data_IF_802394820379
#
_entry.id   IF_802394820379
#
_cell.length_a   1.000
_cell.length_b   1.000
_cell.length_c   1.000
_cell.angle_alpha   90.00
_cell.angle_beta   90.00
_cell.angle_gamma   90.00
#
_symmetry.space_group_name_H-M   'P 1'
#
loop_
_entity.id
_entity.type
_entity.pdbx_description
1 polymer ?
#
# COMPACT_ATOMS: atom_id res chain seq x y z
N UNK A 1 58.94 10.93 6.08
CA UNK A 1 58.52 10.59 7.97
C UNK A 1 57.50 12.07 7.70
N UNK A 2 56.02 11.38 8.63
CA UNK A 2 55.13 12.31 8.87
C UNK A 2 54.62 11.88 10.18
N UNK A 3 54.86 12.21 11.40
CA UNK A 3 54.13 11.87 12.49
C UNK A 3 52.59 12.30 12.64
N UNK A 4 51.85 11.47 12.59
CA UNK A 4 50.03 11.79 12.83
C UNK A 4 50.45 11.69 14.32
N UNK A 5 49.98 12.67 14.97
CA UNK A 5 49.70 12.64 16.40
C UNK A 5 48.66 11.86 16.63
N UNK A 6 48.80 10.85 18.23
CA UNK A 6 47.32 10.16 18.26
C UNK A 6 46.97 11.26 19.29
N UNK A 7 45.84 11.67 18.98
CA UNK A 7 45.08 11.96 20.17
C UNK A 7 44.06 11.49 20.59
N UNK A 8 44.53 11.25 22.63
CA UNK A 8 43.79 9.91 23.06
C UNK A 8 43.55 8.60 22.90
N UNK A 9 44.23 7.41 23.72
CA UNK A 9 43.55 6.22 23.75
C UNK A 9 42.96 5.92 24.51
N UNK A 10 41.48 5.38 24.59
CA UNK A 10 40.89 5.23 25.51
C UNK A 10 40.98 3.40 25.37
N UNK A 11 41.56 3.07 26.56
CA UNK A 11 41.55 1.11 26.58
C UNK A 11 40.27 0.70 27.40
N UNK A 12 39.84 0.08 26.70
CA UNK A 12 38.41 -0.62 26.78
C UNK A 12 38.96 -2.23 27.04
N UNK A 13 38.24 -2.92 28.29
CA UNK A 13 38.76 -3.62 28.32
C UNK A 13 38.91 -5.60 27.65
N UNK A 14 39.92 -6.54 27.97
CA UNK A 14 40.28 -7.30 27.43
C UNK A 14 38.71 -8.39 27.01
N UNK A 15 38.02 -8.51 26.14
CA UNK A 15 37.29 -9.18 25.32
C UNK A 15 37.68 -8.63 23.70
N UNK A 16 38.37 -9.75 23.03
CA UNK A 16 38.36 -9.75 21.84
C UNK A 16 37.16 -9.42 20.81
N UNK A 17 37.03 -8.40 19.92
CA UNK A 17 36.14 -8.35 18.98
C UNK A 17 35.54 -9.58 18.11
N UNK A 18 34.03 -9.61 18.46
CA UNK A 18 33.62 -10.71 17.60
C UNK A 18 34.30 -10.47 16.11
N UNK A 19 35.21 -11.22 15.36
CA UNK A 19 35.91 -11.21 13.70
C UNK A 19 34.03 -10.91 13.40
N UNK A 20 34.17 -9.78 12.88
CA UNK A 20 32.71 -9.09 12.32
C UNK A 20 33.96 -9.26 10.86
N UNK A 21 33.60 -9.82 9.92
CA UNK A 21 34.65 -9.81 8.10
C UNK A 21 33.78 -8.86 7.88
N UNK A 22 33.91 -7.82 7.95
CA UNK A 22 33.78 -6.09 7.00
C UNK A 22 34.27 -6.39 5.94
N UNK A 23 33.50 -6.15 4.59
CA UNK A 23 33.75 -5.83 3.51
C UNK A 23 33.97 -4.71 2.60
N UNK A 24 34.82 -3.71 2.48
CA UNK A 24 35.00 -2.65 2.00
C UNK A 24 34.65 -2.24 0.85
N UNK A 25 33.15 -1.61 0.54
CA UNK A 25 32.45 -0.86 -0.56
C UNK A 25 33.88 -0.29 -1.25
N UNK A 26 33.46 0.33 -3.00
CA UNK A 26 33.79 0.94 -3.35
C UNK A 26 34.03 2.68 -3.45
N UNK A 27 33.17 3.05 -2.65
CA UNK A 27 32.97 4.35 -2.03
C UNK A 27 33.85 4.38 -0.46
N UNK A 28 34.89 3.09 -0.07
CA UNK A 28 35.40 3.09 1.26
C UNK A 28 35.05 2.76 2.27
N UNK A 29 33.41 2.39 2.40
CA UNK A 29 32.63 2.30 3.55
C UNK A 29 32.63 0.54 4.02
N UNK A 30 32.85 0.04 5.46
CA UNK A 30 33.30 -0.82 6.10
C UNK A 30 31.50 -1.68 5.89
N UNK A 31 31.50 -2.19 5.39
CA UNK A 31 30.26 -3.06 5.39
C UNK A 31 30.16 -4.45 6.35
N UNK A 32 29.05 -4.95 6.59
CA UNK A 32 28.72 -6.64 6.91
C UNK A 32 28.18 -7.35 5.56
N UNK A 33 28.66 -8.19 5.54
CA UNK A 33 28.26 -9.34 4.30
C UNK A 33 26.75 -9.24 4.70
N UNK A 34 26.37 -9.33 5.86
CA UNK A 34 24.76 -9.34 6.15
C UNK A 34 24.33 -8.12 5.58
N UNK A 35 24.66 -6.77 5.68
CA UNK A 35 23.95 -5.74 5.54
C UNK A 35 24.26 -5.72 3.52
N UNK A 36 24.99 -5.73 3.22
CA UNK A 36 24.92 -5.53 1.53
C UNK A 36 23.57 -7.12 1.01
N UNK A 37 23.94 -8.29 1.81
CA UNK A 37 22.49 -9.30 1.78
C UNK A 37 21.69 -8.22 1.69
N UNK A 38 21.05 -7.75 2.96
CA UNK A 38 19.52 -6.77 3.43
C UNK A 38 19.28 -5.91 2.20
N UNK A 39 20.65 -5.40 1.49
CA UNK A 39 20.13 -3.73 0.77
C UNK A 39 19.74 -5.04 -0.84
N UNK A 40 20.63 -6.19 -1.23
CA UNK A 40 20.45 -7.06 -2.55
C UNK A 40 18.84 -7.21 -2.51
N UNK A 41 18.37 -7.75 -0.91
CA UNK A 41 17.29 -8.47 -1.30
C UNK A 41 16.37 -6.64 -1.38
N UNK A 42 15.86 -5.94 -0.86
CA UNK A 42 15.15 -4.41 -0.47
C UNK A 42 15.34 -3.94 -1.70
N UNK A 43 16.52 -4.73 -3.24
CA UNK A 43 16.26 -4.11 -4.19
C UNK A 43 15.98 -4.93 -5.20
N UNK A 44 15.75 -6.45 -4.78
CA UNK A 44 15.56 -7.23 -5.90
C UNK A 44 13.80 -7.73 -5.91
N UNK A 45 13.40 -6.93 -4.26
CA UNK A 45 11.92 -7.44 -3.95
C UNK A 45 11.55 -8.61 -3.69
N UNK A 46 12.98 -9.46 -3.50
CA UNK A 46 12.58 -11.43 -3.50
C UNK A 46 13.00 -11.04 -1.51
N UNK A 47 12.20 -11.08 -0.98
CA UNK A 47 12.20 -11.13 0.47
C UNK A 47 12.86 -12.36 0.99
N UNK A 48 13.60 -11.93 2.06
CA UNK A 48 14.58 -13.52 2.41
C UNK A 48 13.60 -14.89 2.32
N UNK A 49 14.57 -15.49 2.04
CA UNK A 49 13.59 -17.55 2.51
C UNK A 49 13.05 -17.17 4.05
N UNK A 50 12.23 -17.33 3.68
CA UNK A 50 12.16 -17.58 5.43
C UNK A 50 12.02 -18.67 5.53
N UNK A 51 13.07 -19.20 6.80
CA UNK A 51 12.98 -19.87 7.68
C UNK A 51 11.88 -20.98 7.88
N UNK A 52 11.44 -22.04 7.77
CA UNK A 52 10.34 -22.73 8.10
C UNK A 52 10.31 -22.54 9.66
N UNK A 53 9.30 -23.05 10.84
CA UNK A 53 9.15 -23.09 11.83
C UNK A 53 9.45 -22.09 12.78
N UNK A 54 8.84 -21.21 13.13
CA UNK A 54 8.03 -21.11 13.90
C UNK A 54 6.56 -20.46 13.62
N UNK A 55 5.53 -21.15 13.92
CA UNK A 55 3.80 -21.11 13.75
C UNK A 55 3.79 -19.99 14.10
N UNK A 56 3.64 -18.73 14.18
CA UNK A 56 3.68 -17.59 14.52
C UNK A 56 1.48 -17.35 14.77
N UNK A 57 1.45 -17.15 16.09
CA UNK A 57 0.16 -17.09 17.06
C UNK A 57 -0.78 -16.88 16.04
N UNK A 58 -2.05 -17.11 15.49
CA UNK A 58 -2.70 -16.58 14.49
C UNK A 58 -3.39 -15.58 14.01
N UNK A 59 -3.20 -14.77 16.22
CA UNK A 59 -3.70 -13.21 15.88
C UNK A 59 -2.38 -12.38 15.79
N UNK A 60 -1.32 -12.60 15.63
CA UNK A 60 -0.04 -12.37 15.29
C UNK A 60 0.14 -12.43 13.92
N UNK A 61 -0.24 -13.13 13.24
CA UNK A 61 -0.23 -13.15 11.40
C UNK A 61 -1.52 -12.78 11.10
N UNK A 62 -2.78 -12.78 11.76
CA UNK A 62 -4.06 -11.81 10.99
C UNK A 62 -3.17 -10.70 11.21
N UNK A 63 -2.83 -10.37 12.40
CA UNK A 63 -2.65 -8.26 12.64
C UNK A 63 -1.41 -7.75 11.72
N UNK A 64 -0.46 -9.08 11.68
CA UNK A 64 0.55 -8.13 10.98
C UNK A 64 0.36 -8.48 9.19
N UNK A 65 -0.59 -8.96 8.72
CA UNK A 65 -1.01 -9.08 7.00
C UNK A 65 -1.89 -7.57 7.31
N UNK A 66 -2.89 -7.06 7.88
CA UNK A 66 -3.64 -6.03 7.94
C UNK A 66 -2.37 -5.16 7.96
N UNK A 67 -1.64 -4.65 8.98
CA UNK A 67 -0.29 -3.83 9.30
C UNK A 67 0.63 -3.65 7.81
N UNK A 68 0.35 -4.86 6.89
CA UNK A 68 1.71 -5.13 6.65
C UNK A 68 1.15 -3.55 4.94
N UNK A 69 -0.25 -3.92 4.37
CA UNK A 69 -0.35 -2.94 3.91
C UNK A 69 -2.18 -2.54 4.36
N UNK A 70 -2.33 -1.10 4.46
CA UNK A 70 -3.41 -0.74 5.52
C UNK A 70 -4.41 0.44 4.39
N UNK A 71 -5.15 -0.19 3.80
CA UNK A 71 -6.07 0.86 2.98
C UNK A 71 -6.97 1.53 4.08
N UNK A 72 -6.79 2.77 3.67
CA UNK A 72 -6.98 4.39 4.35
C UNK A 72 -8.29 4.98 3.07
N UNK A 73 -9.31 5.16 3.64
CA UNK A 73 -10.69 5.73 3.13
C UNK A 73 -10.54 7.35 2.75
N UNK A 74 -11.34 7.80 2.14
CA UNK A 74 -11.30 9.18 1.81
C UNK A 74 -11.80 9.41 3.54
N UNK A 75 -10.82 11.01 3.72
CA UNK A 75 -10.90 11.05 5.42
C UNK A 75 -11.79 12.22 5.33
N UNK A 76 -13.02 12.88 5.90
CA UNK A 76 -13.48 13.41 6.16
C UNK A 76 -13.74 13.90 7.74
N UNK A 77 -13.75 15.65 7.55
CA UNK A 77 -14.32 15.90 9.28
C UNK A 77 -15.57 15.71 9.56
N UNK A 78 -16.09 16.11 10.82
CA UNK A 78 -17.39 15.85 11.32
C UNK A 78 -17.98 16.79 10.69
N UNK A 79 -17.89 17.97 9.66
CA UNK A 79 -18.88 18.91 8.85
C UNK A 79 -19.07 18.19 7.38
N UNK A 80 -18.22 17.25 7.42
CA UNK A 80 -18.38 16.91 5.66
C UNK A 80 -16.82 17.27 4.96
N UNK A 81 -16.36 18.01 5.02
CA UNK A 81 -14.94 18.62 4.69
C UNK A 81 -14.92 17.78 3.74
N UNK A 82 -13.83 17.14 2.68
CA UNK A 82 -12.77 16.67 2.76
C UNK A 82 -11.34 16.93 3.36
N UNK A 83 -10.63 16.25 4.00
CA UNK A 83 -9.47 16.27 4.96
C UNK A 83 -8.07 15.05 4.03
N UNK A 84 -8.47 14.20 3.56
CA UNK A 84 -7.41 13.38 2.45
C UNK A 84 -7.93 12.66 1.79
N UNK A 85 -7.49 12.58 0.89
CA UNK A 85 -7.83 11.24 -0.55
C UNK A 85 -7.26 9.69 0.10
N UNK A 86 -8.18 8.70 -0.20
CA UNK A 86 -7.80 7.30 -0.14
C UNK A 86 -6.38 7.44 -0.55
N UNK A 87 -5.92 6.36 0.52
CA UNK A 87 -4.22 6.27 0.24
C UNK A 87 -4.23 4.66 1.01
N UNK A 88 -2.97 4.15 0.38
CA UNK A 88 -2.10 3.14 0.41
C UNK A 88 -1.24 3.37 1.61
N UNK A 89 -0.82 3.01 3.06
CA UNK A 89 0.31 2.77 3.42
C UNK A 89 0.71 0.93 4.11
N UNK A 90 2.07 1.27 4.72
CA UNK A 90 2.49 0.14 5.06
C UNK A 90 4.02 0.21 5.87
N UNK A 91 3.59 -1.01 6.85
CA UNK A 91 4.00 -0.66 8.45
C UNK A 91 5.64 -1.60 8.01
N UNK A 92 6.88 -1.28 7.69
CA UNK A 92 8.03 -2.35 7.50
C UNK A 92 8.48 -3.59 8.25
N UNK A 93 7.88 -3.39 9.37
CA UNK A 93 8.18 -4.07 10.47
C UNK A 93 7.00 -4.81 11.03
N UNK A 94 5.76 -4.96 10.42
CA UNK A 94 3.95 -5.38 10.66
C UNK A 94 4.08 -6.51 11.43
N UNK A 95 5.40 -7.56 11.21
CA UNK A 95 5.07 -8.87 12.10
C UNK A 95 5.84 -8.15 13.47
N UNK A 96 6.74 -7.29 13.75
CA UNK A 96 7.44 -7.15 14.67
C UNK A 96 6.20 -6.22 16.14
N UNK A 97 5.55 -5.02 15.36
CA UNK A 97 4.59 -4.39 15.65
C UNK A 97 3.40 -5.30 15.72
N UNK A 98 2.59 -5.98 15.63
CA UNK A 98 1.91 -7.49 15.76
C UNK A 98 1.87 -7.85 16.70
N UNK A 99 2.97 -8.51 17.16
CA UNK A 99 3.31 -9.42 18.21
C UNK A 99 2.95 -8.28 19.15
N UNK A 100 4.31 -7.07 19.19
CA UNK A 100 3.98 -6.19 20.36
C UNK A 100 2.34 -5.91 20.84
N UNK A 101 1.85 -5.44 19.86
CA UNK A 101 -0.01 -4.98 20.00
C UNK A 101 -0.87 -6.48 20.56
N UNK A 102 -0.36 -7.39 20.31
CA UNK A 102 -0.93 -9.08 20.70
C UNK A 102 -0.88 -9.00 22.31
N UNK A 103 0.85 -8.93 22.56
CA UNK A 103 1.20 -8.55 23.57
C UNK A 103 0.40 -7.65 25.27
N UNK A 104 0.52 -6.48 23.77
CA UNK A 104 -0.13 -5.49 24.59
C UNK A 104 -1.60 -5.56 24.69
N UNK A 105 -3.22 -6.80 24.38
CA UNK A 105 -3.93 -7.10 24.29
C UNK A 105 -4.45 -6.55 23.23
N UNK A 106 -4.04 -6.26 22.08
CA UNK A 106 -4.75 -5.81 21.18
C UNK A 106 -5.56 -7.40 20.67
N UNK A 107 -6.90 -7.25 19.85
CA UNK A 107 -6.80 -8.46 19.48
C UNK A 107 -7.77 -8.22 17.73
N UNK A 108 -7.82 -9.05 16.90
CA UNK A 108 -8.79 -8.81 15.83
C UNK A 108 -10.23 -9.58 15.96
N UNK A 109 -10.78 -9.16 15.78
CA UNK A 109 -12.24 -9.23 15.89
C UNK A 109 -13.30 -8.93 14.69
N UNK A 110 -13.10 -10.21 13.79
CA UNK A 110 -14.03 -9.38 12.30
C UNK A 110 -15.25 -9.03 12.70
N UNK A 111 -15.66 -10.27 13.87
CA UNK A 111 -17.27 -9.58 13.84
C UNK A 111 -17.95 -8.09 14.70
N UNK A 112 -16.70 -7.72 15.08
CA UNK A 112 -17.04 -6.15 15.04
C UNK A 112 -16.77 -5.32 14.18
N UNK A 113 -16.01 -5.89 12.60
CA UNK A 113 -15.74 -4.96 11.45
C UNK A 113 -16.77 -4.00 10.88
N UNK A 114 -17.08 -2.75 11.09
CA UNK A 114 -17.88 -1.61 10.54
C UNK A 114 -17.96 -1.61 9.30
N UNK A 115 -16.55 -1.75 8.76
CA UNK A 115 -15.88 -1.06 7.44
C UNK A 115 -15.16 -1.94 6.72
N UNK A 116 -15.08 -2.40 5.52
CA UNK A 116 -14.09 -3.69 4.66
C UNK A 116 -13.74 -2.92 3.55
N UNK A 117 -12.46 -3.11 3.20
CA UNK A 117 -11.73 -2.61 1.90
C UNK A 117 -12.03 -3.51 0.96
N UNK A 118 -12.42 -3.99 -0.42
CA UNK A 118 -12.27 -4.64 -1.88
C UNK A 118 -11.23 -4.23 -2.40
N UNK A 119 -10.96 -4.72 -3.28
CA UNK A 119 -10.01 -4.06 -4.68
C UNK A 119 -10.74 -3.84 -5.48
N UNK A 120 -10.14 -2.79 -6.74
CA UNK A 120 -11.33 -2.42 -8.04
C UNK A 120 -11.72 -3.74 -8.49
N UNK A 121 -13.00 -3.73 -9.14
CA UNK A 121 -13.61 -4.55 -9.56
C UNK A 121 -12.92 -4.98 -10.70
N UNK A 122 -12.58 -5.97 -11.22
CA UNK A 122 -11.52 -6.33 -12.85
C UNK A 122 -10.20 -5.63 -12.72
N UNK A 123 -10.19 -5.18 -11.55
CA UNK A 123 -8.56 -5.05 -11.48
C UNK A 123 -7.65 -6.09 -10.86
N UNK A 124 -6.51 -6.21 -11.20
CA UNK A 124 -5.58 -6.49 -11.12
C UNK A 124 -5.10 -6.65 -9.62
N UNK A 125 -5.39 -7.43 -8.60
CA UNK A 125 -5.04 -7.45 -7.67
C UNK A 125 -3.46 -6.54 -6.98
N UNK A 126 -3.55 -5.06 -6.28
CA UNK A 126 -2.27 -4.67 -6.27
C UNK A 126 -1.98 -3.95 -4.84
N UNK A 127 -1.08 -4.31 -4.44
CA UNK A 127 -0.92 -3.99 -2.78
C UNK A 127 -0.60 -2.05 -2.56
N UNK A 128 -1.15 -1.28 -4.18
CA UNK A 128 -1.50 0.04 -3.89
C UNK A 128 -2.88 0.14 -4.06
N UNK A 129 -3.72 -0.73 -4.48
CA UNK A 129 -4.85 -0.58 -5.04
C UNK A 129 -5.68 0.29 -4.02
N UNK A 130 -6.43 1.76 -4.24
CA UNK A 130 -6.98 1.94 -3.19
C UNK A 130 -8.28 1.37 -3.64
N UNK A 131 -9.11 0.90 -4.23
CA UNK A 131 -10.30 0.06 -4.12
C UNK A 131 -11.67 0.78 -3.85
N UNK A 132 -12.23 0.41 -2.74
CA UNK A 132 -13.25 1.00 -2.14
C UNK A 132 -13.64 0.02 -0.66
N UNK A 133 -13.68 0.89 0.04
CA UNK A 133 -14.18 0.53 1.32
C UNK A 133 -16.21 0.67 1.24
N UNK A 134 -16.60 -0.71 1.48
CA UNK A 134 -18.04 -0.98 1.73
C UNK A 134 -18.16 -1.32 3.51
N UNK A 135 -19.58 -1.37 3.48
CA UNK A 135 -20.19 -1.48 4.93
C UNK A 135 -21.43 -2.42 4.68
N UNK A 136 -21.07 -2.91 5.79
CA UNK A 136 -22.49 -4.16 6.05
C UNK A 136 -23.67 -3.35 5.56
N UNK A 137 -24.48 -4.10 4.45
CA UNK A 137 -25.89 -4.01 4.36
C UNK A 137 -27.04 -3.63 5.61
N UNK A 138 -28.47 -3.92 5.47
CA UNK A 138 -29.47 -4.25 6.13
C UNK A 138 -29.39 -5.48 7.05
N UNK A 139 -28.95 -6.55 6.14
CA UNK A 139 -29.12 -7.82 6.73
C UNK A 139 -27.72 -8.24 7.38
N UNK A 140 -26.55 -7.20 7.34
CA UNK A 140 -25.39 -7.27 8.35
C UNK A 140 -24.36 -8.16 7.45
N UNK A 141 -24.27 -8.13 6.06
CA UNK A 141 -24.09 -9.11 5.36
C UNK A 141 -23.19 -8.13 4.44
N UNK A 142 -21.79 -8.46 3.91
CA UNK A 142 -20.53 -7.75 3.00
C UNK A 142 -21.03 -7.78 1.37
N UNK A 143 -21.78 -6.76 1.08
CA UNK A 143 -22.19 -6.45 -0.18
C UNK A 143 -21.29 -6.57 -1.33
N UNK A 144 -21.47 -7.30 -2.37
CA UNK A 144 -20.24 -7.37 -2.87
C UNK A 144 -20.41 -6.01 -4.00
N UNK A 145 -18.93 -4.85 -4.36
CA UNK A 145 -19.46 -3.73 -5.26
C UNK A 145 -19.99 -4.39 -6.56
N UNK A 146 -20.86 -3.29 -7.00
CA UNK A 146 -21.30 -3.16 -7.96
C UNK A 146 -20.21 -2.30 -8.86
N UNK A 147 -19.76 -2.83 -10.33
CA UNK A 147 -19.00 -2.35 -11.19
C UNK A 147 -19.44 -0.97 -11.30
N UNK A 148 -20.62 -0.97 -11.62
CA UNK A 148 -21.65 0.33 -12.13
C UNK A 148 -21.73 1.44 -10.71
N UNK A 149 -22.18 0.87 -9.44
CA UNK A 149 -21.73 1.80 -8.33
C UNK A 149 -20.68 2.35 -8.18
N UNK A 150 -19.37 1.63 -8.88
CA UNK A 150 -17.89 2.02 -8.45
C UNK A 150 -17.28 3.00 -9.19
N UNK A 151 -17.70 2.75 -10.95
CA UNK A 151 -17.29 3.81 -11.97
C UNK A 151 -18.64 4.48 -12.07
N UNK A 152 -19.20 5.43 -11.65
CA UNK A 152 -20.23 6.23 -11.45
C UNK A 152 -19.92 7.27 -12.79
N UNK A 153 -21.24 7.70 -13.21
CA UNK A 153 -21.02 8.26 -14.19
C UNK A 153 -21.24 10.11 -14.07
N UNK A 154 -22.00 10.06 -12.67
CA UNK A 154 -22.17 11.32 -12.26
C UNK A 154 -20.97 11.60 -11.06
N UNK A 155 -19.88 11.21 -10.93
CA UNK A 155 -18.97 11.50 -10.48
C UNK A 155 -17.57 12.23 -11.59
N UNK A 156 -18.17 12.02 -12.94
CA UNK A 156 -17.61 12.37 -13.82
C UNK A 156 -17.17 14.04 -13.79
N UNK A 157 -16.01 15.03 -13.16
CA UNK A 157 -15.63 16.68 -13.80
C UNK A 157 -15.57 16.47 -14.82
N UNK A 158 -15.34 17.80 -16.01
CA UNK A 158 -15.40 18.23 -17.01
C UNK A 158 -14.85 19.35 -16.96
N UNK A 159 -13.02 19.88 -17.25
CA UNK A 159 -12.83 21.32 -16.98
C UNK A 159 -12.14 21.75 -18.91
N UNK A 160 -12.06 22.80 -18.52
CA UNK A 160 -10.90 23.56 -20.07
C UNK A 160 -9.83 23.49 -19.45
N UNK A 161 -9.16 22.93 -20.09
CA UNK A 161 -7.53 22.98 -19.53
C UNK A 161 -6.90 24.70 -20.37
N UNK A 162 -5.44 24.70 -19.70
CA UNK A 162 -5.23 26.41 -20.43
C UNK A 162 -4.60 25.85 -21.90
N UNK A 163 -4.89 24.64 -22.18
CA UNK A 163 -4.68 24.82 -23.67
C UNK A 163 -5.55 25.01 -25.05
N UNK A 164 -6.44 24.73 -23.98
CA UNK A 164 -8.40 24.94 -24.79
C UNK A 164 -9.15 23.64 -25.05
N UNK A 165 -8.01 22.92 -24.73
CA UNK A 165 -8.67 21.29 -24.74
C UNK A 165 -10.07 21.36 -23.05
N UNK A 166 -10.96 20.31 -23.54
CA UNK A 166 -11.35 19.93 -22.26
C UNK A 166 -11.20 18.43 -21.96
N UNK A 167 -11.13 18.44 -20.98
CA UNK A 167 -9.81 17.55 -19.80
C UNK A 167 -11.77 16.75 -19.02
N UNK A 168 -12.47 15.66 -19.53
CA UNK A 168 -12.78 15.05 -18.28
C UNK A 168 -12.16 13.88 -17.00
N UNK A 169 -12.72 14.00 -16.45
CA UNK A 169 -11.73 13.34 -15.34
C UNK A 169 -12.97 12.88 -14.05
N UNK A 170 -12.50 11.25 -13.95
CA UNK A 170 -13.25 10.83 -12.51
C UNK A 170 -12.40 10.47 -11.81
N UNK A 171 -13.00 10.19 -10.38
CA UNK A 171 -12.05 10.26 -8.93
C UNK A 171 -11.19 8.81 -9.15
N UNK A 172 -11.01 8.23 -9.86
CA UNK A 172 -10.75 6.44 -10.44
C UNK A 172 -9.87 6.21 -11.10
N UNK A 173 -9.16 8.01 -10.93
CA UNK A 173 -8.22 7.89 -12.22
C UNK A 173 -7.98 7.60 -13.62
N UNK A 174 -9.44 7.51 -14.32
CA UNK A 174 -9.34 7.85 -15.26
C UNK A 174 -9.50 9.12 -16.19
N UNK A 175 -9.39 9.46 -17.06
CA UNK A 175 -8.83 10.52 -17.89
C UNK A 175 -9.55 10.54 -19.68
N UNK A 176 -9.74 11.59 -19.68
CA UNK A 176 -9.99 11.85 -21.17
C UNK A 176 -10.42 13.52 -21.91
N UNK A 177 -9.26 13.69 -22.91
CA UNK A 177 -8.96 14.87 -23.12
C UNK A 177 -9.76 14.91 -24.80
N UNK A 178 -10.27 16.18 -25.22
CA UNK A 178 -10.78 15.96 -26.55
C UNK A 178 -10.94 17.93 -26.92
N UNK A 179 -11.45 18.27 -28.15
CA UNK A 179 -11.06 19.89 -28.06
C UNK A 179 -12.76 20.19 -28.14
N UNK A 180 -13.78 18.84 -27.52
CA UNK A 180 -15.23 19.91 -27.31
C UNK A 180 -15.33 18.98 -25.71
N UNK A 181 -16.23 19.86 -25.34
CA UNK A 181 -16.98 18.85 -23.80
C UNK A 181 -17.07 17.65 -23.83
N UNK A 182 -18.17 17.60 -25.31
CA UNK A 182 -18.70 16.61 -25.39
C UNK A 182 -18.11 15.24 -25.75
N UNK A 183 -16.81 15.95 -26.30
CA UNK A 183 -16.19 14.55 -26.99
C UNK A 183 -15.50 13.75 -25.80
N UNK A 184 -15.18 14.99 -24.61
CA UNK A 184 -13.95 14.69 -23.63
C UNK A 184 -15.02 13.55 -22.69
N UNK A 185 -16.09 13.82 -22.78
CA UNK A 185 -17.15 13.31 -21.85
C UNK A 185 -17.72 11.99 -22.66
N UNK A 186 -17.78 12.24 -23.63
CA UNK A 186 -18.54 10.65 -23.85
C UNK A 186 -16.53 9.83 -24.31
N UNK A 187 -15.70 10.21 -24.62
CA UNK A 187 -14.50 9.82 -24.40
C UNK A 187 -14.19 8.90 -23.10
N UNK A 188 -14.79 9.18 -22.33
CA UNK A 188 -14.90 8.98 -20.64
C UNK A 188 -15.78 8.07 -20.34
N UNK A 189 -16.94 8.49 -20.65
CA UNK A 189 -17.73 7.35 -20.61
C UNK A 189 -17.73 5.85 -21.05
N UNK A 190 -17.16 5.93 -22.43
CA UNK A 190 -16.70 4.82 -23.14
C UNK A 190 -15.87 4.35 -22.47
N UNK A 191 -14.70 4.83 -21.98
CA UNK A 191 -13.73 4.04 -21.20
C UNK A 191 -14.30 3.40 -19.77
N UNK A 192 -15.08 3.95 -19.26
CA UNK A 192 -16.17 3.40 -17.76
C UNK A 192 -16.90 2.35 -18.43
N UNK A 193 -17.82 2.26 -19.62
CA UNK A 193 -18.57 1.34 -20.01
C UNK A 193 -17.55 0.40 -20.25
N UNK A 194 -16.52 0.19 -20.84
CA UNK A 194 -15.17 -0.47 -21.25
C UNK A 194 -14.93 -1.45 -19.29
N UNK A 195 -15.16 -0.72 -18.51
CA UNK A 195 -14.17 -0.88 -17.49
C UNK A 195 -15.70 -1.90 -16.21
N UNK A 196 -16.96 -1.49 -16.75
CA UNK A 196 -17.81 -2.37 -16.10
C UNK A 196 -18.00 -3.27 -16.74
N UNK A 197 -18.11 -3.65 -17.73
CA UNK A 197 -18.05 -4.48 -19.23
C UNK A 197 -17.01 -5.29 -18.57
N UNK A 198 -15.83 -5.59 -18.65
CA UNK A 198 -14.75 -6.26 -18.38
C UNK A 198 -14.58 -6.82 -16.64
N UNK A 199 -15.21 -6.02 -15.80
CA UNK A 199 -15.29 -6.19 -14.51
C UNK A 199 -16.54 -6.98 -14.10
N UNK A 200 -17.36 -6.83 -15.06
CA UNK A 200 -19.08 -8.08 -14.86
C UNK A 200 -18.30 -9.17 -15.82
N UNK A 201 -18.23 -9.56 -17.09
CA UNK A 201 -17.26 -10.61 -17.22
C UNK A 201 -16.58 -11.30 -16.54
N UNK A 202 -15.14 -10.93 -15.68
CA UNK A 202 -14.32 -11.65 -14.94
C UNK A 202 -15.06 -12.13 -13.56
N UNK A 203 -16.25 -11.42 -13.02
CA UNK A 203 -17.03 -11.99 -12.22
C UNK A 203 -17.75 -13.55 -12.30
N UNK A 204 -18.39 -13.35 -13.95
CA UNK A 204 -18.80 -14.58 -14.20
C UNK A 204 -17.95 -16.22 -14.60
N UNK A 205 -16.96 -15.62 -14.95
CA UNK A 205 -15.81 -16.17 -14.58
C UNK A 205 -15.33 -17.09 -13.71
N UNK A 206 -15.16 -16.59 -12.43
CA UNK A 206 -14.94 -17.52 -11.47
C UNK A 206 -16.32 -17.54 -10.39
#
# INVERSE_FOLDING_TARGET
MSDKEIIDSVHFGTQPPPQSNYVKTDTGQLVTPEFLSFLQHTLTGKLADHQPDTALDPQVRALAEELSVIHLPEWHSEVGRKLADPTVTSIKQATRVAEYLVKRGVRVHPELEEIRWTPTPGGPPGAFDTGMHITKDTQGNWPTPDPESYYDLEQIQVKQTDDGLWCATHPRGLSAEAPTKTDAYAGLVEQLRQRIEQARLSRREE
#
